data_IF_925136493730
#
_entry.id   IF_925136493730
#
_cell.length_a   1.000
_cell.length_b   1.000
_cell.length_c   1.000
_cell.angle_alpha   90.00
_cell.angle_beta   90.00
_cell.angle_gamma   90.00
#
_symmetry.space_group_name_H-M   'P 1'
#
loop_
_entity.id
_entity.type
_entity.pdbx_description
1 polymer ?
#
# COMPACT_ATOMS: atom_id res chain seq x y z
N UNK A 1 17.96 1.27 1.64
CA UNK A 1 17.72 1.38 1.17
C UNK A 1 15.94 0.32 1.65
N UNK A 2 15.12 0.35 -0.43
CA UNK A 2 14.10 0.22 -0.26
C UNK A 2 13.23 1.52 -0.11
N UNK A 3 13.25 2.10 -1.27
CA UNK A 3 12.36 2.81 -1.81
C UNK A 3 11.27 1.61 -2.59
N UNK A 4 9.87 1.30 -1.79
CA UNK A 4 9.02 0.56 -2.27
C UNK A 4 8.43 1.18 -3.55
N UNK A 5 9.29 1.43 -5.10
CA UNK A 5 8.49 1.27 -5.84
C UNK A 5 8.00 0.54 -6.13
N UNK A 6 6.37 1.12 -6.03
CA UNK A 6 4.88 0.01 -6.29
C UNK A 6 5.30 0.09 -7.90
N UNK A 7 6.02 -0.69 -8.50
CA UNK A 7 5.35 -1.25 -9.52
C UNK A 7 4.26 -1.31 -10.25
N UNK A 8 3.95 -0.72 -10.61
CA UNK A 8 2.32 -0.39 -11.38
C UNK A 8 0.83 -0.65 -10.03
N UNK A 9 1.36 0.60 -9.71
CA UNK A 9 0.70 0.90 -8.89
C UNK A 9 -1.56 0.86 -9.47
N UNK A 10 -1.23 1.01 -10.74
CA UNK A 10 -3.01 1.52 -11.25
C UNK A 10 -2.90 0.25 -11.89
N UNK A 11 -4.37 -0.14 -12.02
CA UNK A 11 -4.93 -1.19 -13.11
C UNK A 11 -5.77 -0.70 -14.33
N UNK A 12 -5.70 -1.06 -16.00
CA UNK A 12 -7.37 -1.12 -16.21
C UNK A 12 -7.31 -1.92 -17.21
N UNK A 13 -8.60 -2.59 -17.05
CA UNK A 13 -9.64 -3.68 -17.72
C UNK A 13 -9.81 -2.76 -19.31
N UNK A 14 -9.69 -3.54 -20.23
CA UNK A 14 -9.72 -3.65 -20.95
C UNK A 14 -11.04 -4.50 -21.61
N UNK A 15 -11.97 -3.56 -21.90
CA UNK A 15 -13.68 -4.47 -22.47
C UNK A 15 -13.47 -5.36 -23.90
N UNK A 16 -12.91 -4.77 -24.65
CA UNK A 16 -12.18 -5.03 -26.07
C UNK A 16 -11.81 -6.40 -26.33
N UNK A 17 -10.60 -6.77 -25.24
CA UNK A 17 -9.77 -8.09 -25.26
C UNK A 17 -10.38 -8.66 -23.99
N UNK A 18 -11.18 -9.44 -24.08
CA UNK A 18 -11.77 -10.76 -22.89
C UNK A 18 -12.07 -9.78 -21.48
N UNK A 19 -11.78 -8.53 -21.22
CA UNK A 19 -11.45 -8.01 -19.79
C UNK A 19 -10.12 -8.38 -19.02
N UNK A 20 -9.66 -8.18 -20.35
CA UNK A 20 -7.85 -8.34 -19.88
C UNK A 20 -7.19 -6.98 -18.60
N UNK A 21 -6.52 -7.30 -18.29
CA UNK A 21 -6.29 -6.54 -16.99
C UNK A 21 -4.57 -5.80 -17.36
N UNK A 22 -4.38 -4.97 -17.59
CA UNK A 22 -3.09 -4.09 -17.87
C UNK A 22 -2.94 -3.37 -16.25
N UNK A 23 -1.68 -3.06 -15.98
CA UNK A 23 -1.01 -2.74 -15.16
C UNK A 23 -0.10 -1.69 -15.41
N UNK A 24 -0.09 -0.30 -14.74
CA UNK A 24 0.61 0.87 -14.90
C UNK A 24 0.85 1.61 -13.76
N UNK A 25 2.38 2.19 -14.14
CA UNK A 25 2.91 3.18 -13.02
C UNK A 25 2.16 4.03 -12.71
N UNK A 26 1.44 5.25 -13.64
CA UNK A 26 0.19 6.16 -13.48
C UNK A 26 -0.69 5.80 -13.32
N UNK A 27 -1.52 6.87 -12.83
CA UNK A 27 -3.24 7.04 -13.50
C UNK A 27 -3.68 7.14 -14.54
N UNK A 28 -2.23 8.51 -15.05
CA UNK A 28 -2.46 8.53 -16.37
C UNK A 28 -2.81 7.52 -17.51
N UNK A 29 -1.78 7.05 -17.61
CA UNK A 29 -1.77 5.49 -18.06
C UNK A 29 -2.63 4.27 -18.19
N UNK A 30 -2.84 4.20 -16.63
CA UNK A 30 -4.29 3.48 -16.33
C UNK A 30 -5.77 3.97 -17.12
N UNK A 31 -5.63 5.60 -17.38
CA UNK A 31 -6.65 6.15 -17.90
C UNK A 31 -6.79 5.98 -19.31
N UNK A 32 -6.11 6.02 -19.93
CA UNK A 32 -5.48 6.45 -21.31
C UNK A 32 -5.95 4.75 -21.64
N UNK A 33 -5.20 4.27 -21.13
CA UNK A 33 -5.84 2.26 -21.34
C UNK A 33 -6.72 1.84 -20.94
N UNK A 34 -7.98 2.31 -20.14
CA UNK A 34 -9.05 2.11 -19.99
C UNK A 34 -9.80 2.77 -20.96
N UNK A 35 -9.29 4.06 -21.51
CA UNK A 35 -9.87 4.66 -22.80
C UNK A 35 -10.10 4.20 -23.85
N UNK A 36 -9.05 3.73 -24.04
CA UNK A 36 -8.71 3.13 -25.66
C UNK A 36 -9.40 1.58 -25.72
N UNK A 37 -8.99 0.94 -24.78
CA UNK A 37 -10.03 -0.17 -24.79
C UNK A 37 -11.32 -0.25 -24.91
N UNK A 38 -11.80 0.97 -24.25
CA UNK A 38 -13.64 1.44 -24.85
C UNK A 38 -13.76 1.95 -26.14
N UNK A 39 -13.10 2.75 -26.38
CA UNK A 39 -12.86 3.16 -27.90
C UNK A 39 -12.74 1.99 -28.84
N UNK A 40 -11.78 0.99 -28.53
CA UNK A 40 -11.46 -0.27 -29.24
C UNK A 40 -13.04 -0.79 -29.48
N UNK A 41 -13.48 -1.06 -28.62
CA UNK A 41 -14.70 -2.20 -28.70
C UNK A 41 -15.94 -1.14 -29.19
N UNK A 42 -16.43 0.05 -28.96
CA UNK A 42 -17.52 1.22 -29.51
C UNK A 42 -16.93 1.06 -31.10
N UNK A 43 -15.77 1.18 -31.41
CA UNK A 43 -15.12 1.31 -33.27
C UNK A 43 -15.73 0.13 -33.96
N UNK A 44 -15.66 -1.48 -33.01
CA UNK A 44 -15.45 -2.50 -33.08
C UNK A 44 -17.21 -3.14 -33.83
N UNK A 45 -18.00 -2.64 -32.66
CA UNK A 45 -19.34 -2.57 -32.56
C UNK A 45 -20.13 -2.11 -33.52
N UNK A 46 -20.16 -0.66 -34.08
CA UNK A 46 -20.35 0.50 -34.69
C UNK A 46 -19.78 0.37 -36.20
N UNK A 47 -18.48 -0.61 -36.17
CA UNK A 47 -17.90 -0.95 -37.60
C UNK A 47 -18.73 -2.67 -38.04
N UNK A 48 -19.48 -2.82 -37.12
CA UNK A 48 -20.76 -4.50 -37.39
C UNK A 48 -21.62 -4.18 -37.54
N UNK A 49 -21.98 -2.53 -37.25
CA UNK A 49 -23.82 -2.42 -37.36
C UNK A 49 -24.20 -3.21 -36.00
N UNK A 50 -23.70 -2.92 -34.48
CA UNK A 50 -24.22 -4.00 -33.79
C UNK A 50 -23.05 -3.23 -32.33
N UNK A 51 -24.61 -2.42 -31.95
CA UNK A 51 -23.50 -1.76 -30.50
C UNK A 51 -23.86 -2.59 -29.32
N UNK A 52 -24.89 -3.86 -29.29
CA UNK A 52 -25.28 -4.42 -28.30
C UNK A 52 -23.82 -4.99 -27.39
N UNK A 53 -22.28 -5.29 -28.23
CA UNK A 53 -21.19 -5.63 -27.58
C UNK A 53 -20.81 -4.81 -26.19
N UNK A 54 -20.70 -3.17 -26.95
CA UNK A 54 -20.34 -2.11 -26.42
C UNK A 54 -21.29 -2.07 -24.86
N UNK A 55 -22.69 -2.13 -25.61
CA UNK A 55 -23.39 -1.24 -24.36
C UNK A 55 -23.75 -2.45 -23.11
N UNK A 56 -23.44 -3.53 -23.68
CA UNK A 56 -23.56 -4.80 -22.33
C UNK A 56 -22.65 -4.91 -21.66
N UNK A 57 -21.25 -4.55 -22.21
CA UNK A 57 -19.98 -4.08 -21.30
C UNK A 57 -19.14 -3.09 -21.07
N UNK A 58 -19.40 -1.94 -21.71
CA UNK A 58 -19.01 -0.48 -21.54
C UNK A 58 -18.91 -0.26 -19.73
N UNK A 59 -19.68 -0.73 -18.93
CA UNK A 59 -19.32 -0.81 -17.38
C UNK A 59 -18.54 -1.35 -16.99
N UNK A 60 -18.05 -2.26 -17.24
CA UNK A 60 -16.63 -3.07 -17.03
C UNK A 60 -15.40 -2.14 -17.60
N UNK A 61 -15.70 -1.60 -18.14
CA UNK A 61 -14.19 -0.59 -18.58
C UNK A 61 -13.92 0.06 -17.89
N UNK A 62 -13.29 0.07 -16.39
CA UNK A 62 -12.69 0.38 -15.28
C UNK A 62 -11.47 0.59 -15.24
N UNK A 63 -10.82 1.84 -14.60
CA UNK A 63 -9.53 1.95 -13.99
C UNK A 63 -9.56 2.25 -12.37
N UNK A 64 -8.04 1.53 -12.19
CA UNK A 64 -8.16 1.83 -10.64
C UNK A 64 -6.35 1.53 -10.15
N UNK A 65 -7.02 1.79 -8.80
CA UNK A 65 -5.29 1.59 -7.58
C UNK A 65 -5.53 0.30 -7.06
N UNK A 66 -4.19 -0.27 -7.46
CA UNK A 66 -3.83 -1.69 -7.13
C UNK A 66 -3.74 -1.58 -5.23
N UNK A 67 -4.80 -2.74 -5.04
CA UNK A 67 -4.93 -1.87 -2.72
C UNK A 67 -4.15 -3.18 -2.40
N UNK A 68 -3.67 -4.35 -2.91
CA UNK A 68 -2.51 -5.18 -2.49
C UNK A 68 -2.27 -6.17 -3.36
N UNK A 69 -1.26 -7.46 -2.85
CA UNK A 69 -1.14 -8.45 -4.05
C UNK A 69 -0.95 -9.63 -2.78
N UNK A 70 -0.89 -10.35 -3.89
CA UNK A 70 -0.43 -11.88 -3.14
C UNK A 70 1.20 -12.11 -3.16
N UNK A 71 1.84 -12.21 -2.48
CA UNK A 71 3.58 -12.34 -2.09
C UNK A 71 3.68 -13.61 -0.69
N UNK A 72 4.19 -14.49 -1.59
CA UNK A 72 5.20 -15.83 -1.45
C UNK A 72 6.76 -15.41 -0.82
N UNK A 73 6.69 -15.90 0.40
CA UNK A 73 8.31 -15.61 0.76
C UNK A 73 9.05 -17.05 0.74
N UNK A 74 10.31 -16.82 0.17
CA UNK A 74 11.42 -18.02 -0.13
C UNK A 74 11.84 -18.27 1.53
N UNK A 75 12.07 -19.41 1.68
CA UNK A 75 12.86 -19.63 3.36
C UNK A 75 14.02 -20.75 3.15
N UNK A 76 14.70 -21.33 3.58
CA UNK A 76 15.43 -22.47 3.30
C UNK A 76 14.90 -23.45 4.52
N UNK A 77 15.43 -24.63 3.33
CA UNK A 77 15.27 -26.24 3.87
C UNK A 77 15.51 -26.42 5.96
N UNK A 78 14.65 -27.04 6.21
CA UNK A 78 14.54 -27.47 7.70
C UNK A 78 15.96 -28.43 7.65
N UNK A 79 16.77 -29.01 8.67
CA UNK A 79 17.37 -30.02 8.77
C UNK A 79 16.41 -31.35 8.19
N UNK A 80 15.64 -31.62 8.68
CA UNK A 80 14.66 -32.76 8.84
C UNK A 80 14.56 -32.85 7.68
N UNK A 81 13.89 -31.71 6.13
CA UNK A 81 13.80 -31.63 5.11
C UNK A 81 15.01 -32.11 4.37
N UNK A 82 16.28 -31.19 4.63
CA UNK A 82 17.54 -31.67 3.95
C UNK A 82 17.98 -33.07 4.42
N UNK A 83 17.69 -34.30 5.72
CA UNK A 83 17.74 -35.27 5.76
C UNK A 83 17.10 -36.28 5.29
N UNK A 84 15.51 -35.89 5.01
CA UNK A 84 14.79 -36.64 4.31
C UNK A 84 15.05 -37.23 2.86
N UNK A 85 15.90 -36.69 2.06
CA UNK A 85 16.40 -37.05 0.73
C UNK A 85 15.32 -36.41 -0.08
N UNK A 86 13.97 -36.12 0.19
CA UNK A 86 12.73 -36.15 -0.84
C UNK A 86 13.45 -34.25 -1.25
N UNK A 87 14.58 -33.61 -0.99
CA UNK A 87 14.46 -32.23 -1.65
C UNK A 87 15.84 -31.57 -1.51
N UNK A 88 16.59 -32.96 -1.53
CA UNK A 88 17.92 -32.62 -1.98
C UNK A 88 18.67 -31.90 -3.54
N UNK A 89 17.41 -31.80 -4.16
CA UNK A 89 17.77 -30.64 -5.47
C UNK A 89 17.19 -29.46 -5.29
N UNK A 90 16.66 -29.06 -4.21
CA UNK A 90 15.98 -27.86 -3.99
C UNK A 90 17.01 -27.22 -2.83
N UNK A 91 17.44 -26.05 -3.33
CA UNK A 91 17.87 -24.53 -2.29
C UNK A 91 17.26 -24.25 -0.92
N UNK A 92 15.64 -23.58 -1.90
CA UNK A 92 15.16 -22.68 -0.94
C UNK A 92 13.09 -24.03 -1.22
N UNK A 93 12.39 -23.21 -0.25
CA UNK A 93 10.73 -23.67 -0.42
C UNK A 93 10.11 -22.39 -0.45
N UNK A 94 9.18 -22.39 -1.61
CA UNK A 94 8.51 -21.29 -1.82
C UNK A 94 7.05 -21.17 -0.72
N UNK A 95 6.99 -20.73 0.04
CA UNK A 95 5.40 -20.83 0.83
C UNK A 95 4.93 -20.21 0.21
N UNK A 96 3.45 -20.96 0.96
CA UNK A 96 2.29 -20.68 0.39
C UNK A 96 1.99 -19.02 0.33
N UNK A 97 1.45 -18.51 -0.46
CA UNK A 97 1.13 -17.12 -0.93
C UNK A 97 0.21 -16.12 0.60
N UNK A 98 0.67 -15.20 0.07
CA UNK A 98 -0.03 -14.33 1.64
C UNK A 98 -0.51 -13.58 1.35
N UNK A 99 -1.94 -12.43 1.46
CA UNK A 99 -2.09 -11.37 0.76
C UNK A 99 -1.57 -10.35 1.65
N UNK A 100 -0.66 -9.42 1.02
CA UNK A 100 0.08 -8.00 1.86
C UNK A 100 -0.59 -6.55 0.96
N UNK A 101 -1.33 -6.41 1.79
CA UNK A 101 -2.10 -4.70 1.37
C UNK A 101 -1.01 -3.92 0.96
N UNK A 102 -1.13 -2.93 0.14
CA UNK A 102 -0.50 -1.43 0.18
C UNK A 102 -1.12 -0.75 1.27
N UNK A 103 -0.61 0.48 1.54
CA UNK A 103 -0.49 1.65 2.27
C UNK A 103 -1.39 2.26 1.78
N UNK A 104 -2.65 2.20 2.72
CA UNK A 104 -4.29 2.55 2.11
C UNK A 104 -3.73 4.52 2.93
N UNK A 105 -3.22 5.16 2.02
CA UNK A 105 -2.72 6.64 2.34
C UNK A 105 -1.33 7.07 2.17
N UNK A 106 -1.76 8.26 1.88
CA UNK A 106 -0.31 8.96 1.53
C UNK A 106 0.74 8.55 2.31
N UNK A 107 1.04 7.08 3.50
CA UNK A 107 1.74 6.98 4.18
C UNK A 107 1.53 6.83 5.89
N UNK A 108 0.59 7.67 6.04
CA UNK A 108 -0.48 7.37 7.13
C UNK A 108 -0.98 6.30 7.82
N UNK A 109 -0.83 5.46 9.00
CA UNK A 109 -1.40 4.10 9.63
C UNK A 109 -2.25 5.08 10.75
N UNK A 110 -3.55 4.70 10.68
CA UNK A 110 -4.48 4.28 11.82
C UNK A 110 -3.86 3.98 12.98
N UNK A 111 -4.27 4.38 14.23
CA UNK A 111 -3.67 4.06 15.57
C UNK A 111 -4.26 2.57 15.95
N UNK A 112 -5.97 2.56 15.14
CA UNK A 112 -6.82 1.62 15.31
C UNK A 112 -6.44 0.32 14.60
N UNK A 113 -5.54 0.25 13.36
CA UNK A 113 -5.61 -0.40 12.42
C UNK A 113 -3.82 -1.07 12.97
N UNK A 114 -3.10 -0.42 13.51
CA UNK A 114 -1.68 -0.85 13.69
C UNK A 114 -1.32 0.53 14.85
N UNK A 115 -0.54 -0.15 15.75
CA UNK A 115 0.63 0.90 16.46
C UNK A 115 2.04 0.52 15.65
N UNK A 116 3.14 1.80 16.20
CA UNK A 116 4.47 1.63 15.81
C UNK A 116 4.73 0.77 16.91
N UNK A 117 6.40 0.24 17.06
CA UNK A 117 6.86 -0.46 17.72
C UNK A 117 6.92 0.29 18.98
N UNK A 118 7.35 -0.08 20.07
CA UNK A 118 7.15 0.75 21.15
C UNK A 118 8.51 1.40 21.33
N UNK A 119 8.62 2.76 21.38
CA UNK A 119 9.89 3.52 21.28
C UNK A 119 9.93 4.11 19.74
N UNK A 120 9.54 3.52 18.51
CA UNK A 120 9.78 3.71 17.55
C UNK A 120 8.99 5.47 17.39
N UNK A 121 9.98 6.48 16.60
CA UNK A 121 9.83 7.82 17.19
C UNK A 121 9.18 7.73 15.13
N UNK A 122 7.64 8.38 15.29
CA UNK A 122 7.34 8.29 14.05
C UNK A 122 6.79 9.81 14.11
N UNK A 123 6.13 10.16 12.71
CA UNK A 123 4.93 11.19 12.67
C UNK A 123 3.60 10.86 13.42
N UNK A 124 3.03 12.13 14.00
CA UNK A 124 1.77 11.38 14.47
C UNK A 124 0.70 12.50 13.86
N UNK A 125 -0.81 12.43 13.40
CA UNK A 125 -1.46 13.29 13.55
C UNK A 125 -2.36 13.31 14.91
N UNK A 126 -2.11 14.73 15.29
CA UNK A 126 -2.74 14.84 16.52
C UNK A 126 -4.06 15.48 16.26
N UNK A 127 -5.08 15.22 16.69
CA UNK A 127 -6.86 16.02 16.60
C UNK A 127 -6.47 17.33 17.68
N UNK A 128 -6.17 18.67 17.35
CA UNK A 128 -7.20 19.60 18.65
C UNK A 128 -8.36 19.65 18.44
N UNK A 129 -9.04 19.36 19.48
CA UNK A 129 -10.52 19.47 19.70
C UNK A 129 -11.04 21.15 19.74
N UNK A 130 -10.26 22.12 20.49
CA UNK A 130 -10.35 23.14 20.51
C UNK A 130 -10.11 24.41 19.09
N UNK A 131 -9.58 23.50 18.03
CA UNK A 131 -9.23 24.54 16.57
C UNK A 131 -9.45 23.65 15.78
N UNK A 132 -10.57 22.58 15.16
CA UNK A 132 -10.64 22.18 14.36
C UNK A 132 -9.69 21.06 13.47
N UNK A 133 -8.19 21.75 14.17
CA UNK A 133 -7.11 21.34 13.29
C UNK A 133 -5.88 20.34 13.51
N UNK A 134 -5.75 19.64 12.60
CA UNK A 134 -5.06 18.50 12.73
C UNK A 134 -3.26 19.33 12.47
N UNK A 135 -2.43 18.73 13.56
CA UNK A 135 -1.31 18.84 14.00
C UNK A 135 -0.57 17.40 13.64
N UNK A 136 0.41 17.87 12.79
CA UNK A 136 1.83 16.61 12.77
C UNK A 136 2.76 17.33 13.48
N UNK A 137 3.45 15.97 14.00
CA UNK A 137 4.05 16.13 15.21
C UNK A 137 5.10 15.02 15.33
N UNK A 138 6.49 14.64 16.07
CA UNK A 138 7.41 13.62 16.18
C UNK A 138 6.54 13.15 17.73
N UNK A 139 6.78 11.75 17.49
CA UNK A 139 6.28 11.38 18.99
C UNK A 139 6.96 9.66 18.52
N UNK A 140 6.43 9.40 19.88
CA UNK A 140 6.81 7.78 20.08
C UNK A 140 5.58 7.43 20.63
N UNK A 141 5.05 5.97 20.48
CA UNK A 141 4.23 5.21 21.59
C UNK A 141 4.89 4.37 22.32
N UNK A 142 4.85 4.78 24.02
CA UNK A 142 5.06 4.05 24.94
C UNK A 142 4.32 2.70 25.60
N UNK A 143 3.24 2.22 25.16
CA UNK A 143 2.22 1.35 25.58
C UNK A 143 1.93 0.70 24.09
N UNK A 144 1.21 -0.69 24.48
CA UNK A 144 0.83 -1.57 23.31
C UNK A 144 -0.74 -1.44 23.47
N UNK A 145 -1.23 -0.33 24.05
CA UNK A 145 -2.43 0.11 23.90
C UNK A 145 -2.62 1.36 23.01
N UNK A 146 -1.93 1.89 22.74
CA UNK A 146 -1.70 3.03 21.63
C UNK A 146 -2.55 4.45 22.49
N UNK A 147 -2.44 4.51 23.72
CA UNK A 147 -2.80 6.11 24.33
C UNK A 147 -2.15 6.40 24.84
N UNK A 148 -0.25 6.05 25.54
CA UNK A 148 0.57 6.68 25.87
C UNK A 148 1.56 7.02 24.44
N UNK A 149 1.41 8.57 23.98
CA UNK A 149 2.03 9.26 23.07
C UNK A 149 3.00 10.38 23.59
N UNK A 150 3.89 9.82 23.50
CA UNK A 150 5.01 11.28 23.89
C UNK A 150 6.22 11.48 23.01
N UNK A 151 6.81 12.76 23.27
CA UNK A 151 7.22 13.40 22.39
C UNK A 151 9.03 13.63 23.34
N UNK A 152 9.78 14.17 22.85
CA UNK A 152 11.14 14.43 23.62
C UNK A 152 10.85 16.18 23.97
N UNK A 153 11.12 16.59 24.97
CA UNK A 153 11.31 18.39 25.41
C UNK A 153 12.69 18.26 24.72
N UNK A 154 13.23 19.15 23.72
CA UNK A 154 14.60 20.02 23.67
C UNK A 154 14.56 20.99 24.02
N UNK A 155 13.48 21.64 24.97
CA UNK A 155 13.74 23.05 25.56
C UNK A 155 14.29 22.96 26.64
N UNK A 156 15.45 22.01 27.05
CA UNK A 156 16.05 21.75 28.00
C UNK A 156 15.74 21.75 29.43
N UNK A 157 14.35 21.96 30.03
CA UNK A 157 13.58 21.51 30.90
C UNK A 157 13.26 20.27 31.42
N UNK A 158 13.89 18.94 30.70
CA UNK A 158 13.73 18.08 30.97
C UNK A 158 12.46 17.28 31.16
N UNK A 159 11.49 17.86 31.03
CA UNK A 159 9.78 17.23 30.65
C UNK A 159 9.36 16.48 29.70
N UNK A 160 9.12 15.68 29.54
CA UNK A 160 8.21 14.95 28.76
C UNK A 160 7.02 15.86 28.08
N UNK A 161 6.78 15.69 26.93
CA UNK A 161 5.43 16.26 26.43
C UNK A 161 5.00 15.15 26.18
N UNK A 162 3.82 14.77 26.62
CA UNK A 162 2.14 13.69 26.68
C UNK A 162 1.45 14.13 25.18
N UNK A 163 0.88 13.63 24.08
CA UNK A 163 0.36 14.36 22.98
C UNK A 163 -1.36 13.01 23.31
N UNK A 164 -2.34 13.68 23.41
CA UNK A 164 -3.69 12.61 23.71
C UNK A 164 -4.23 13.22 22.43
N UNK A 165 -4.83 11.84 22.00
CA UNK A 165 -5.95 12.51 20.66
C UNK A 165 -5.26 12.21 19.53
N UNK A 166 -4.14 11.19 19.85
CA UNK A 166 -3.12 11.01 18.05
C UNK A 166 -4.57 9.31 17.17
N UNK A 167 -4.33 10.30 16.05
CA UNK A 167 -5.35 9.55 15.25
C UNK A 167 -4.59 8.60 14.64
N UNK A 168 -3.89 9.16 13.71
CA UNK A 168 -2.56 7.97 12.66
C UNK A 168 -0.98 8.64 12.86
N UNK A 169 -0.34 7.56 12.71
CA UNK A 169 1.32 7.92 12.56
C UNK A 169 1.94 6.95 11.11
N UNK A 170 2.70 8.07 10.53
CA UNK A 170 3.75 7.70 9.69
C UNK A 170 5.17 7.39 10.08
N UNK A 171 6.32 6.40 9.69
CA UNK A 171 7.74 6.41 9.61
C UNK A 171 8.04 7.52 9.66
N UNK A 172 9.13 8.30 10.33
CA UNK A 172 9.93 9.44 9.87
C UNK A 172 10.55 8.75 8.14
N UNK A 173 10.48 10.13 7.39
CA UNK A 173 11.62 10.52 6.12
C UNK A 173 12.78 9.66 6.54
N UNK A 174 13.68 9.09 5.46
CA UNK A 174 15.06 8.75 5.69
C UNK A 174 16.08 10.03 6.61
N UNK A 175 16.68 9.85 7.01
CA UNK A 175 17.75 11.20 7.26
C UNK A 175 18.22 11.60 6.08
N UNK A 176 18.87 12.54 5.16
CA UNK A 176 19.51 12.78 4.04
C UNK A 176 20.80 12.46 4.30
N UNK A 177 21.51 11.40 3.32
CA UNK A 177 22.87 11.25 2.87
C UNK A 177 23.43 12.44 3.14
N UNK A 178 24.88 12.44 3.79
CA UNK A 178 25.86 13.10 3.70
C UNK A 178 26.50 12.90 2.44
N UNK A 179 26.52 14.23 1.70
CA UNK A 179 27.18 14.54 0.66
C UNK A 179 29.15 13.82 1.34
#
# INVERSE_FOLDING_TARGET
>A
MNEQVTENKYFAVNVYDENSISFHKTEEEAKKACLNGAEDLYDHATYNDDISPYTEQEHNAVYGVVLGKAESKERELTEEEKQSGWYDEIDYIVEHPKIVEYPKGDGWISVKDKLPKKFDRVLVCQQDYKWEQNYIRIAYCNNSEGTEWWADNYDGTGGEIIFNDVTHWQPLPLTPKKE
#
